data_IF_195066127685
#
_entry.id   IF_195066127685
#
_cell.length_a   1.000
_cell.length_b   1.000
_cell.length_c   1.000
_cell.angle_alpha   90.00
_cell.angle_beta   90.00
_cell.angle_gamma   90.00
#
_symmetry.space_group_name_H-M   'P 1'
#
loop_
_entity.id
_entity.type
_entity.pdbx_description
1 polymer ?
#
# COMPACT_ATOMS: atom_id res chain seq x y z
N UNK A 1 33.20 -5.43 -19.33
CA UNK A 1 32.24 -4.62 -18.98
C UNK A 1 31.90 -5.12 -18.93
N UNK A 2 32.19 -5.12 -18.99
CA UNK A 2 31.03 -5.44 -19.17
C UNK A 2 30.97 -5.43 -18.21
N UNK A 3 31.28 -5.50 -18.04
CA UNK A 3 30.65 -5.54 -17.76
C UNK A 3 30.31 -5.40 -17.59
N UNK A 4 30.36 -5.79 -17.87
CA UNK A 4 29.48 -5.65 -16.92
C UNK A 4 29.24 -5.56 -16.86
N UNK A 5 29.90 -6.13 -16.67
CA UNK A 5 29.37 -5.22 -16.34
C UNK A 5 29.10 -5.34 -16.08
N UNK A 6 29.38 -5.71 -15.56
CA UNK A 6 28.27 -5.24 -15.67
C UNK A 6 27.54 -5.53 -15.34
N UNK A 7 28.50 -5.43 -15.38
CA UNK A 7 27.39 -5.48 -14.66
C UNK A 7 27.02 -5.81 -14.38
N UNK A 8 27.66 -5.30 -14.27
CA UNK A 8 26.60 -5.40 -13.80
C UNK A 8 25.61 -5.15 -13.76
N UNK A 9 26.46 -5.75 -13.60
CA UNK A 9 25.38 -5.60 -13.85
C UNK A 9 24.43 -5.18 -12.59
N UNK A 10 24.68 -5.48 -12.62
CA UNK A 10 23.72 -5.23 -12.46
C UNK A 10 23.64 -5.10 -12.19
N UNK A 11 23.71 -4.94 -11.89
CA UNK A 11 23.04 -4.87 -11.60
C UNK A 11 21.98 -5.03 -11.42
N UNK A 12 22.26 -5.08 -11.48
CA UNK A 12 21.25 -5.43 -11.40
C UNK A 12 20.51 -5.19 -10.96
N UNK A 13 21.19 -5.32 -11.14
CA UNK A 13 19.73 -5.46 -11.36
C UNK A 13 19.38 -5.56 -11.58
N UNK A 14 19.70 -5.54 -11.06
CA UNK A 14 18.75 -5.48 -11.46
C UNK A 14 18.34 -5.02 -11.10
N UNK A 15 18.38 -5.21 -11.49
CA UNK A 15 17.67 -5.19 -11.79
C UNK A 15 16.80 -4.83 -12.00
N UNK A 16 16.75 -4.76 -11.60
CA UNK A 16 16.16 -4.83 -12.12
C UNK A 16 15.09 -5.23 -12.34
N UNK A 17 15.93 -5.43 -12.70
CA UNK A 17 14.68 -5.67 -13.13
C UNK A 17 13.70 -6.65 -13.13
N UNK A 18 13.31 -6.22 -12.42
CA UNK A 18 12.42 -7.10 -11.92
C UNK A 18 10.85 -7.48 -12.62
N UNK A 19 10.50 -7.58 -12.25
CA UNK A 19 9.18 -8.21 -12.93
C UNK A 19 8.29 -6.94 -12.15
N UNK A 20 7.38 -6.49 -13.10
CA UNK A 20 6.57 -5.30 -12.98
C UNK A 20 5.12 -5.91 -12.78
N UNK A 21 5.06 -7.18 -12.66
CA UNK A 21 3.71 -7.66 -12.49
C UNK A 21 3.04 -7.10 -10.97
N UNK A 22 3.53 -7.52 -9.97
CA UNK A 22 3.08 -7.28 -8.68
C UNK A 22 3.55 -6.32 -7.95
N UNK A 23 3.27 -4.64 -7.35
CA UNK A 23 4.31 -4.27 -6.66
C UNK A 23 4.73 -4.94 -5.33
N UNK A 24 5.79 -5.45 -4.84
CA UNK A 24 6.63 -5.70 -3.76
C UNK A 24 6.09 -4.50 -2.78
N UNK A 25 5.10 -5.23 -1.70
CA UNK A 25 5.20 -4.37 -0.36
C UNK A 25 5.83 -4.93 0.93
N UNK A 26 6.91 -3.70 1.08
CA UNK A 26 7.35 -3.86 2.13
C UNK A 26 6.72 -3.64 3.91
N UNK A 27 5.60 -4.60 3.85
CA UNK A 27 5.41 -4.36 5.19
C UNK A 27 5.89 -5.40 5.99
N UNK A 28 6.20 -5.21 7.51
CA UNK A 28 7.36 -6.18 8.59
C UNK A 28 5.95 -6.27 9.53
N UNK A 29 5.45 -7.29 9.86
CA UNK A 29 4.93 -7.47 11.02
C UNK A 29 5.96 -7.86 11.99
N UNK A 30 7.26 -7.74 12.08
CA UNK A 30 8.15 -7.81 13.04
C UNK A 30 8.41 -6.53 13.58
N UNK A 31 8.54 -5.52 12.01
CA UNK A 31 9.10 -3.85 12.85
C UNK A 31 7.37 -3.23 13.56
N UNK A 32 6.36 -3.95 12.67
CA UNK A 32 4.97 -2.98 13.55
C UNK A 32 5.14 -3.36 14.77
N UNK A 33 5.52 -5.13 15.08
CA UNK A 33 5.18 -5.44 16.53
C UNK A 33 6.17 -4.32 17.54
N UNK A 34 7.58 -4.15 16.91
CA UNK A 34 8.35 -3.82 17.51
C UNK A 34 8.07 -1.96 17.75
N UNK A 35 7.33 -1.49 16.99
CA UNK A 35 7.23 -0.26 17.26
C UNK A 35 5.82 0.12 18.18
N UNK A 36 5.23 -1.26 18.56
CA UNK A 36 4.04 -1.08 19.07
C UNK A 36 4.92 -1.73 20.61
N UNK A 37 6.19 -1.44 20.96
CA UNK A 37 6.98 -2.41 21.58
C UNK A 37 6.47 -3.87 22.73
N UNK A 38 6.45 -4.23 21.16
CA UNK A 38 6.17 -5.83 21.31
C UNK A 38 5.46 -6.28 21.66
N UNK A 39 3.82 -5.58 21.51
CA UNK A 39 2.51 -6.06 21.59
C UNK A 39 1.92 -6.28 20.32
N UNK A 40 2.43 -8.22 20.10
CA UNK A 40 1.78 -8.15 18.92
C UNK A 40 0.49 -9.02 19.20
N UNK A 41 -0.68 -8.51 20.39
CA UNK A 41 -2.32 -8.56 20.13
C UNK A 41 -2.84 -7.15 19.62
N UNK A 42 -1.98 -6.47 20.23
CA UNK A 42 -2.64 -4.95 19.52
C UNK A 42 -2.18 -4.85 18.04
N UNK A 43 -1.16 -5.46 17.29
CA UNK A 43 -0.29 -5.50 16.00
C UNK A 43 -1.92 -6.37 15.40
N UNK A 44 -2.05 -7.60 16.00
CA UNK A 44 -3.04 -8.33 15.36
C UNK A 44 -4.69 -7.44 15.67
N UNK A 45 -4.49 -7.13 16.31
CA UNK A 45 -5.92 -6.24 16.01
C UNK A 45 -6.06 -5.27 15.35
N UNK A 46 -5.26 -4.21 15.28
CA UNK A 46 -4.85 -3.29 13.81
C UNK A 46 -5.03 -3.82 12.63
N UNK A 47 -4.63 -5.37 12.32
CA UNK A 47 -4.71 -5.84 11.19
C UNK A 47 -6.30 -6.05 11.15
N UNK A 48 -6.76 -7.26 11.85
CA UNK A 48 -8.05 -7.50 11.75
C UNK A 48 -9.12 -6.15 11.13
N UNK A 49 -9.00 -4.50 12.24
CA UNK A 49 -9.57 -3.82 11.61
C UNK A 49 -9.60 -3.39 10.27
N UNK A 50 -8.01 -3.39 10.04
CA UNK A 50 -7.36 -3.15 8.47
C UNK A 50 -8.23 -4.07 7.47
N UNK A 51 -8.07 -5.35 7.69
CA UNK A 51 -9.22 -6.45 6.76
C UNK A 51 -10.45 -6.29 6.88
N UNK A 52 -11.53 -5.71 7.94
CA UNK A 52 -12.62 -5.38 8.04
C UNK A 52 -12.99 -4.10 7.32
N UNK A 53 -11.97 -2.97 6.69
CA UNK A 53 -12.14 -1.52 6.82
C UNK A 53 -11.65 -1.06 5.05
N UNK A 54 -10.61 -1.69 4.34
CA UNK A 54 -9.86 -1.75 3.27
C UNK A 54 -10.96 -1.14 1.79
N UNK A 55 -11.66 -2.36 2.09
CA UNK A 55 -12.93 -2.38 1.24
C UNK A 55 -13.63 -1.53 1.05
N UNK A 56 -14.07 -0.48 2.07
CA UNK A 56 -14.83 0.62 2.07
C UNK A 56 -14.33 1.54 1.43
N UNK A 57 -12.75 2.19 2.23
CA UNK A 57 -11.92 2.94 1.52
C UNK A 57 -11.60 2.78 0.28
N UNK A 58 -11.30 1.55 -0.39
CA UNK A 58 -11.32 1.34 -1.57
C UNK A 58 -12.63 1.85 -2.87
N UNK A 59 -13.53 1.40 -2.09
CA UNK A 59 -15.04 1.81 -2.86
C UNK A 59 -15.07 3.20 -2.95
N UNK A 60 -14.98 4.28 -1.59
CA UNK A 60 -15.24 5.76 -1.51
C UNK A 60 -14.07 6.28 -2.45
N UNK A 61 -13.01 5.74 -2.50
CA UNK A 61 -12.14 6.36 -3.53
C UNK A 61 -12.70 5.78 -4.84
N UNK A 62 -13.34 5.30 -5.83
CA UNK A 62 -13.81 4.61 -7.01
C UNK A 62 -15.56 5.02 -6.76
N UNK A 63 -16.06 5.31 -5.65
CA UNK A 63 -16.89 6.42 -6.19
C UNK A 63 -17.34 7.96 -6.38
N UNK A 64 -15.78 8.61 -5.26
CA UNK A 64 -15.27 9.86 -6.09
C UNK A 64 -14.75 9.92 -6.88
N UNK A 65 -14.25 8.83 -7.70
CA UNK A 65 -14.00 9.20 -9.02
C UNK A 65 -15.09 9.33 -9.90
N UNK A 66 -15.91 8.42 -9.63
CA UNK A 66 -17.37 8.03 -10.83
C UNK A 66 -18.10 9.41 -10.40
N UNK A 67 -17.59 10.01 -9.39
CA UNK A 67 -18.51 10.92 -9.28
C UNK A 67 -18.22 12.84 -9.89
N UNK A 68 -16.66 12.58 -10.28
CA UNK A 68 -15.85 13.65 -10.54
C UNK A 68 -15.78 14.60 -9.89
N UNK A 69 -15.95 14.11 -8.46
CA UNK A 69 -15.58 15.50 -7.54
C UNK A 69 -14.10 15.48 -6.55
N UNK A 70 -13.35 16.34 -7.19
CA UNK A 70 -12.66 16.84 -6.94
C UNK A 70 -11.65 16.68 -5.06
N UNK A 71 -12.86 17.17 -4.85
CA UNK A 71 -12.80 17.36 -3.24
C UNK A 71 -13.18 15.40 -2.64
N UNK A 72 -14.14 14.92 -3.18
CA UNK A 72 -14.14 13.82 -2.68
C UNK A 72 -13.17 13.30 -2.68
N UNK A 73 -12.61 12.80 -3.74
CA UNK A 73 -11.39 11.95 -4.24
C UNK A 73 -9.96 12.91 -3.03
N UNK A 74 -10.29 13.85 -3.00
CA UNK A 74 -8.86 14.49 -1.87
C UNK A 74 -9.43 13.35 -0.52
N UNK A 75 -10.60 13.88 -0.08
CA UNK A 75 -11.16 13.18 1.31
C UNK A 75 -11.07 11.95 1.09
N UNK A 76 -11.25 11.34 0.17
CA UNK A 76 -11.34 9.59 0.72
C UNK A 76 -9.44 9.10 0.57
N UNK A 77 -8.81 9.65 -0.62
CA UNK A 77 -7.20 9.57 -0.53
C UNK A 77 -6.74 9.98 0.81
N UNK A 78 -7.18 10.35 1.34
CA UNK A 78 -6.46 11.21 2.61
C UNK A 78 -7.26 10.30 3.92
N UNK A 79 -8.30 9.59 4.04
CA UNK A 79 -8.17 8.63 4.99
C UNK A 79 -7.63 7.80 4.55
N UNK A 80 -7.59 6.94 3.39
CA UNK A 80 -6.97 5.87 3.04
C UNK A 80 -5.29 5.97 3.46
N UNK A 81 -5.06 7.24 2.88
CA UNK A 81 -3.40 7.77 3.45
C UNK A 81 -3.13 7.21 4.81
N UNK A 82 -4.22 7.88 5.44
CA UNK A 82 -4.17 7.99 7.52
C UNK A 82 -4.24 6.43 7.72
N UNK A 83 -4.94 5.54 6.94
CA UNK A 83 -5.21 4.03 7.62
C UNK A 83 -4.15 3.41 7.52
N UNK A 84 -3.68 3.52 5.95
CA UNK A 84 -2.50 2.88 5.16
C UNK A 84 -1.28 3.04 6.37
N UNK A 85 -0.92 4.42 6.62
CA UNK A 85 0.26 5.00 7.41
C UNK A 85 0.73 4.18 9.07
N UNK A 86 -0.27 3.54 9.46
CA UNK A 86 -0.69 2.85 10.68
C UNK A 86 0.25 1.81 10.60
N UNK A 87 0.52 1.31 9.51
CA UNK A 87 1.74 -0.24 8.97
C UNK A 87 2.42 -0.20 8.13
N UNK A 88 2.76 0.91 7.50
CA UNK A 88 3.76 1.05 6.42
C UNK A 88 3.96 2.41 5.89
N UNK A 89 4.97 2.42 5.40
CA UNK A 89 5.39 3.95 4.80
C UNK A 89 5.99 3.59 3.39
N UNK A 90 5.71 4.52 2.59
CA UNK A 90 5.75 4.19 1.19
C UNK A 90 4.83 3.60 0.70
N UNK A 91 4.85 2.78 -0.45
CA UNK A 91 4.16 1.84 -1.30
C UNK A 91 2.62 2.03 -1.09
N UNK A 92 1.64 1.57 -0.87
CA UNK A 92 0.09 2.38 -0.79
C UNK A 92 -0.18 3.69 -0.10
N UNK A 93 0.72 3.75 1.02
CA UNK A 93 0.42 4.84 1.84
C UNK A 93 0.97 6.39 0.64
N UNK A 94 2.42 6.01 -0.02
CA UNK A 94 2.35 6.87 -0.77
C UNK A 94 1.31 7.35 -1.68
N UNK A 95 1.08 6.31 -2.40
CA UNK A 95 0.17 6.14 -3.53
C UNK A 95 -0.74 7.03 -2.93
N UNK A 96 -1.83 6.68 -2.07
CA UNK A 96 -2.61 7.44 -1.86
C UNK A 96 -2.24 8.92 -1.03
N UNK A 97 -0.98 9.38 -0.78
CA UNK A 97 -0.31 10.36 -0.79
C UNK A 97 -0.87 11.53 -2.14
N UNK A 98 -0.13 10.87 -3.02
CA UNK A 98 -0.23 11.50 -4.20
C UNK A 98 -1.51 11.82 -5.24
N UNK A 99 -2.93 10.91 -4.53
CA UNK A 99 -4.03 11.03 -5.46
C UNK A 99 -4.61 12.20 -4.53
N UNK A 100 -4.00 12.17 -2.92
CA UNK A 100 -5.25 13.94 -2.10
C UNK A 100 -4.19 14.49 -3.05
N UNK A 101 -3.21 14.80 -3.30
CA UNK A 101 -2.36 15.86 -3.61
C UNK A 101 -3.27 16.49 -4.85
N UNK A 102 -3.21 14.97 -5.96
CA UNK A 102 -4.04 15.66 -7.31
C UNK A 102 -5.42 16.23 -7.02
N UNK A 103 -6.01 15.26 -6.03
CA UNK A 103 -7.74 15.80 -5.84
C UNK A 103 -7.40 17.38 -5.16
N UNK A 104 -6.34 17.55 -4.37
CA UNK A 104 -6.58 18.73 -3.64
C UNK A 104 -6.27 19.82 -5.06
N UNK A 105 -5.09 19.72 -6.38
CA UNK A 105 -4.91 20.46 -6.73
C UNK A 105 -6.42 20.66 -8.29
N UNK A 106 -7.16 19.39 -8.21
CA UNK A 106 -8.25 19.28 -8.91
C UNK A 106 -7.98 18.71 -10.38
N UNK A 107 -6.52 18.25 -10.45
CA UNK A 107 -6.06 17.29 -11.06
C UNK A 107 -6.66 15.47 -11.42
N UNK A 108 -8.07 15.55 -11.82
CA UNK A 108 -8.28 14.19 -11.68
C UNK A 108 -7.95 13.40 -12.82
N UNK A 109 -7.38 13.89 -13.79
CA UNK A 109 -7.12 12.29 -15.07
C UNK A 109 -5.91 11.69 -14.88
N UNK A 110 -5.24 11.98 -13.76
CA UNK A 110 -4.02 11.41 -13.36
C UNK A 110 -4.62 10.19 -12.38
N UNK A 111 -5.55 10.38 -11.61
CA UNK A 111 -6.00 9.57 -11.08
C UNK A 111 -6.30 8.08 -10.85
N UNK A 112 -6.84 7.97 -12.18
CA UNK A 112 -7.16 6.91 -12.45
C UNK A 112 -6.28 5.54 -12.49
N UNK A 113 -4.85 6.05 -12.68
CA UNK A 113 -3.74 5.00 -12.98
C UNK A 113 -3.33 4.39 -11.80
N UNK A 114 -3.72 5.87 -10.64
CA UNK A 114 -3.12 5.71 -9.40
C UNK A 114 -3.67 4.79 -8.31
N UNK A 115 -5.24 5.12 -9.18
CA UNK A 115 -6.32 4.24 -8.45
C UNK A 115 -5.98 2.73 -8.74
N UNK A 116 -5.90 2.16 -9.51
CA UNK A 116 -5.26 0.96 -9.91
C UNK A 116 -4.27 0.61 -9.31
N UNK A 117 -3.21 1.63 -9.13
CA UNK A 117 -2.24 1.33 -8.70
C UNK A 117 -2.35 0.78 -7.19
N UNK A 118 -3.24 2.27 -6.47
CA UNK A 118 -3.05 2.01 -5.03
C UNK A 118 -4.47 0.12 -4.82
N UNK A 119 -4.78 -0.01 -5.57
CA UNK A 119 -5.48 -1.13 -5.26
C UNK A 119 -5.04 -2.29 -5.40
N UNK A 120 -3.82 -2.45 -6.10
CA UNK A 120 -3.11 -3.43 -6.25
C UNK A 120 -2.23 -3.64 -4.72
N UNK A 121 -1.50 -2.58 -4.63
CA UNK A 121 -0.71 -2.25 -3.43
C UNK A 121 -1.32 -2.63 -2.26
N UNK A 122 -2.58 -2.25 -2.03
CA UNK A 122 -3.35 -2.51 -1.01
C UNK A 122 -3.83 -4.52 -0.78
N UNK A 123 -4.04 -4.61 -1.99
CA UNK A 123 -3.75 -6.02 -1.97
C UNK A 123 -3.15 -6.52 -1.67
N UNK A 124 -2.07 -6.61 -2.24
CA UNK A 124 -0.55 -7.18 -2.12
C UNK A 124 -0.56 -6.96 -0.39
N UNK A 125 -0.69 -6.37 0.11
CA UNK A 125 -0.52 -5.87 1.86
C UNK A 125 -1.41 -7.05 2.42
N UNK A 126 -3.04 -6.69 2.28
CA UNK A 126 -3.93 -7.37 2.37
C UNK A 126 -3.16 -8.83 2.20
N UNK A 127 -3.06 -9.45 1.42
CA UNK A 127 -2.58 -10.83 1.17
C UNK A 127 -1.69 -10.86 2.31
N UNK A 128 -0.61 -10.34 2.37
CA UNK A 128 0.57 -10.21 3.39
C UNK A 128 0.07 -10.62 4.89
N UNK A 129 -0.93 -9.35 5.40
CA UNK A 129 -1.90 -9.50 6.30
C UNK A 129 -2.43 -10.85 7.02
N UNK A 130 -2.73 -11.35 5.89
CA UNK A 130 -3.99 -12.57 5.93
C UNK A 130 -2.85 -13.58 6.30
N UNK A 131 -1.83 -13.28 5.40
CA UNK A 131 -1.24 -15.01 5.34
C UNK A 131 -0.23 -14.63 7.40
N UNK A 132 -0.08 -13.66 7.72
CA UNK A 132 0.61 -13.16 9.07
C UNK A 132 -0.33 -13.60 9.86
N UNK A 133 -1.71 -13.41 10.14
CA UNK A 133 -2.93 -14.23 10.77
C UNK A 133 -2.97 -15.43 10.64
N UNK A 134 -2.98 -16.15 9.58
CA UNK A 134 -2.76 -17.14 9.52
C UNK A 134 -1.43 -18.01 10.47
N UNK A 135 -0.22 -17.53 9.63
CA UNK A 135 1.39 -18.13 10.37
C UNK A 135 0.62 -17.97 12.06
N UNK A 136 0.30 -16.89 12.43
CA UNK A 136 0.54 -16.79 13.67
C UNK A 136 -0.35 -18.04 14.76
N UNK A 137 -1.45 -18.12 13.93
CA UNK A 137 -1.94 -19.21 14.41
C UNK A 137 -1.56 -20.45 14.47
N UNK A 138 -1.51 -20.74 13.04
CA UNK A 138 -0.23 -22.03 12.91
C UNK A 138 1.13 -22.13 13.51
N UNK A 139 1.50 -21.35 13.66
CA UNK A 139 2.83 -21.18 13.95
C UNK A 139 3.12 -21.45 15.32
N UNK A 140 2.24 -21.72 15.93
CA UNK A 140 2.24 -21.81 17.69
C UNK A 140 2.63 -23.07 17.77
#
# INVERSE_FOLDING_TARGET
MDAQGVTAGERHDGNGERPRSAPAVAWSPAAMIERLDGDDVLARQLVTLFLGEYERLLANLRQALAADSADDVRRAAHAAKGCLANFIEGGPQATAHQIEQLGAAGRLSEVPALSAQLENEVVALVLAMQAFERGTSCAS
#
